data_IF_293273381573
#
_entry.id   IF_293273381573
#
_cell.length_a   1.000
_cell.length_b   1.000
_cell.length_c   1.000
_cell.angle_alpha   90.00
_cell.angle_beta   90.00
_cell.angle_gamma   90.00
#
_symmetry.space_group_name_H-M   'P 1'
#
loop_
_entity.id
_entity.type
_entity.pdbx_description
1 polymer ?
#
# COMPACT_ATOMS: atom_id res chain seq x y z
N UNK A 1 42.05 48.77 -51.34
CA UNK A 1 40.47 48.65 -52.02
C UNK A 1 39.87 47.85 -50.70
N UNK A 2 38.71 47.91 -50.50
CA UNK A 2 37.82 46.94 -49.56
C UNK A 2 38.07 45.66 -49.89
N UNK A 3 38.08 44.82 -48.80
CA UNK A 3 36.80 44.23 -48.34
C UNK A 3 36.29 43.51 -46.92
N UNK A 4 35.39 43.58 -46.47
CA UNK A 4 35.02 43.63 -45.35
C UNK A 4 34.53 42.40 -44.28
N UNK A 5 34.91 41.74 -43.45
CA UNK A 5 33.50 40.96 -42.39
C UNK A 5 33.54 41.31 -40.94
N UNK A 6 32.54 41.20 -40.60
CA UNK A 6 32.17 41.98 -39.21
C UNK A 6 32.70 41.08 -38.19
N UNK A 7 32.76 41.26 -37.00
CA UNK A 7 32.79 40.20 -35.60
C UNK A 7 31.39 40.15 -35.27
N UNK A 8 31.52 39.26 -34.08
CA UNK A 8 30.19 38.39 -34.05
C UNK A 8 29.63 39.16 -33.05
N UNK A 9 28.54 39.81 -32.76
CA UNK A 9 28.69 39.93 -30.66
C UNK A 9 28.03 38.68 -30.49
N UNK A 10 27.72 38.77 -29.34
CA UNK A 10 27.49 37.12 -28.50
C UNK A 10 25.65 37.29 -28.60
N UNK A 11 25.38 36.46 -28.86
CA UNK A 11 23.73 35.93 -29.08
C UNK A 11 23.29 36.26 -27.79
N UNK A 12 22.54 36.93 -27.85
CA UNK A 12 21.15 37.05 -26.44
C UNK A 12 20.97 35.68 -26.57
N UNK A 13 21.31 34.63 -25.28
CA UNK A 13 20.25 33.67 -24.80
C UNK A 13 18.86 34.18 -24.71
N UNK A 14 17.72 33.03 -25.53
CA UNK A 14 16.00 33.55 -25.11
C UNK A 14 16.43 32.59 -23.14
N UNK A 15 15.19 33.34 -23.10
CA UNK A 15 14.53 32.55 -21.57
C UNK A 15 14.73 31.20 -21.41
N UNK A 16 15.11 30.40 -20.42
CA UNK A 16 14.28 29.08 -20.76
C UNK A 16 13.19 29.29 -20.54
N UNK A 17 12.32 28.24 -20.95
CA UNK A 17 10.93 28.18 -20.48
C UNK A 17 10.99 27.42 -19.07
N UNK A 18 10.68 27.81 -17.93
CA UNK A 18 10.67 27.51 -16.55
C UNK A 18 9.21 26.39 -16.42
N UNK A 19 8.41 26.50 -17.49
CA UNK A 19 7.16 25.69 -17.30
C UNK A 19 7.63 23.97 -17.66
N UNK A 20 8.50 24.00 -18.23
CA UNK A 20 9.20 22.41 -18.66
C UNK A 20 8.99 21.50 -17.45
N UNK A 21 8.98 21.86 -16.23
CA UNK A 21 9.00 20.75 -15.23
C UNK A 21 8.03 20.48 -14.02
N UNK A 22 6.99 20.73 -14.34
CA UNK A 22 5.85 20.13 -13.94
C UNK A 22 5.06 19.12 -15.32
N UNK A 23 5.28 19.02 -16.52
CA UNK A 23 4.65 18.30 -17.87
C UNK A 23 4.60 17.41 -18.63
N UNK A 24 6.09 16.42 -17.55
CA UNK A 24 6.77 15.41 -17.97
C UNK A 24 5.98 13.97 -17.16
N UNK A 25 4.98 14.36 -16.65
CA UNK A 25 4.30 13.08 -16.43
C UNK A 25 3.19 12.44 -17.07
N UNK A 26 3.15 13.01 -18.44
CA UNK A 26 1.97 12.43 -19.53
C UNK A 26 2.81 11.37 -20.62
N UNK A 27 3.11 10.10 -19.73
CA UNK A 27 2.72 8.99 -20.56
C UNK A 27 2.48 7.91 -20.36
N UNK A 28 1.53 7.50 -20.61
CA UNK A 28 0.71 5.70 -20.02
C UNK A 28 1.32 4.79 -20.32
N UNK A 29 2.34 4.42 -19.20
CA UNK A 29 2.86 3.19 -19.28
C UNK A 29 1.79 1.80 -19.93
N UNK A 30 2.25 1.68 -21.19
CA UNK A 30 1.63 0.25 -21.97
C UNK A 30 2.37 -1.05 -21.16
N UNK A 31 1.44 -1.40 -20.84
CA UNK A 31 1.08 -2.94 -20.42
C UNK A 31 1.60 -4.03 -21.74
N UNK A 32 2.67 -4.10 -21.39
CA UNK A 32 3.73 -5.47 -22.65
C UNK A 32 3.06 -6.92 -22.03
N UNK A 33 1.80 -7.58 -22.07
CA UNK A 33 2.06 -9.07 -21.63
C UNK A 33 2.52 -10.15 -23.24
N UNK A 34 2.73 -10.82 -22.61
CA UNK A 34 3.64 -12.06 -23.20
C UNK A 34 4.71 -12.28 -23.65
N UNK A 35 5.33 -13.59 -23.89
CA UNK A 35 4.34 -15.06 -23.38
C UNK A 35 5.54 -16.38 -23.01
N UNK A 36 5.05 -17.58 -22.80
CA UNK A 36 5.38 -18.24 -22.54
C UNK A 36 5.85 -19.17 -23.69
N UNK A 37 7.48 -19.71 -23.40
CA UNK A 37 7.88 -21.31 -24.20
C UNK A 37 8.45 -22.68 -23.52
N UNK A 38 7.98 -23.65 -23.90
CA UNK A 38 8.17 -24.46 -23.00
C UNK A 38 9.72 -25.23 -22.88
N UNK A 39 9.76 -26.55 -22.49
CA UNK A 39 10.73 -27.31 -21.81
C UNK A 39 11.59 -27.89 -22.61
N UNK A 40 13.10 -27.74 -22.71
CA UNK A 40 13.95 -29.15 -23.15
C UNK A 40 14.99 -29.40 -22.27
N UNK A 41 14.96 -30.80 -22.12
CA UNK A 41 15.57 -31.98 -21.86
C UNK A 41 17.60 -30.97 -22.36
N UNK A 42 18.78 -31.64 -22.22
CA UNK A 42 18.98 -33.42 -21.87
C UNK A 42 19.91 -33.62 -21.37
N UNK A 43 19.89 -34.88 -20.24
CA UNK A 43 20.54 -35.71 -19.53
C UNK A 43 22.30 -35.68 -19.61
N UNK A 44 23.23 -36.36 -18.55
CA UNK A 44 24.42 -36.75 -18.95
C UNK A 44 25.35 -37.01 -17.24
N UNK A 45 24.63 -37.43 -16.12
CA UNK A 45 25.93 -38.82 -16.15
C UNK A 45 27.36 -38.59 -15.79
N UNK A 46 27.82 -39.49 -14.52
CA UNK A 46 27.89 -40.59 -14.07
C UNK A 46 28.69 -40.55 -12.95
N UNK A 47 28.36 -41.85 -11.67
CA UNK A 47 28.85 -42.16 -10.76
C UNK A 47 29.03 -41.79 -9.49
N UNK A 48 28.78 -42.40 -8.28
CA UNK A 48 28.78 -44.18 -8.01
C UNK A 48 28.66 -44.94 -6.97
N UNK A 49 28.40 -46.20 -6.47
CA UNK A 49 27.96 -46.63 -4.96
C UNK A 49 29.36 -47.85 -4.77
N UNK A 50 28.63 -48.15 -3.44
CA UNK A 50 28.57 -49.60 -3.30
C UNK A 50 27.82 -49.27 -1.30
N UNK A 51 26.77 -49.81 -0.88
CA UNK A 51 26.41 -50.73 -0.22
C UNK A 51 26.52 -51.89 0.46
N UNK A 52 25.30 -52.29 1.28
CA UNK A 52 25.56 -53.12 2.37
C UNK A 52 24.79 -53.03 3.35
N UNK A 53 23.84 -54.36 3.41
CA UNK A 53 22.15 -54.54 3.89
C UNK A 53 22.60 -55.84 5.10
N UNK A 54 21.06 -56.20 5.44
CA UNK A 54 21.28 -55.83 7.34
C UNK A 54 21.16 -57.81 7.65
N UNK A 55 20.73 -58.11 8.78
CA UNK A 55 18.94 -57.61 9.49
C UNK A 55 18.82 -57.77 10.87
N UNK A 56 17.57 -57.09 11.21
CA UNK A 56 16.58 -57.32 12.33
C UNK A 56 17.38 -57.81 13.83
N UNK A 57 16.11 -57.14 14.86
CA UNK A 57 16.38 -57.79 16.02
C UNK A 57 14.97 -57.22 16.47
N UNK A 58 14.14 -58.03 17.38
CA UNK A 58 12.97 -57.38 18.16
C UNK A 58 12.67 -58.72 19.12
N UNK A 59 12.07 -58.52 20.17
CA UNK A 59 12.02 -58.24 21.78
C UNK A 59 12.28 -59.70 22.45
N UNK A 60 12.60 -59.51 23.74
CA UNK A 60 12.05 -60.41 24.47
C UNK A 60 11.02 -60.04 25.56
N UNK A 61 9.81 -60.88 25.89
CA UNK A 61 9.49 -61.13 27.05
C UNK A 61 10.17 -61.78 28.33
N UNK A 62 9.35 -61.23 29.46
CA UNK A 62 9.86 -62.02 30.87
C UNK A 62 10.22 -61.06 31.91
N UNK A 63 9.43 -61.66 33.51
CA UNK A 63 9.45 -63.23 33.90
C UNK A 63 8.68 -63.25 35.05
N UNK A 64 7.22 -63.97 35.52
CA UNK A 64 6.97 -64.76 36.59
C UNK A 64 6.75 -64.25 38.09
N UNK A 65 5.33 -65.00 38.20
CA UNK A 65 5.24 -64.89 39.80
C UNK A 65 3.94 -64.83 40.53
N UNK A 66 3.11 -65.31 41.28
CA UNK A 66 3.04 -66.29 41.57
C UNK A 66 1.53 -67.01 42.04
N UNK A 67 0.79 -68.10 42.54
CA UNK A 67 -0.26 -68.24 42.15
C UNK A 67 -1.86 -68.55 43.13
N UNK A 68 -2.93 -68.66 42.90
CA UNK A 68 -3.90 -69.55 43.02
C UNK A 68 -4.20 -70.00 44.78
N UNK A 69 -5.22 -70.44 45.18
CA UNK A 69 -6.80 -70.65 44.60
C UNK A 69 -8.51 -70.42 44.88
N UNK A 70 -8.99 -70.90 43.95
CA UNK A 70 -10.08 -71.71 44.49
C UNK A 70 -11.86 -71.30 45.15
N UNK A 71 -12.45 -70.75 44.46
CA UNK A 71 -14.03 -71.25 44.00
C UNK A 71 -14.70 -71.03 45.67
N UNK A 72 -16.51 -71.23 45.98
CA UNK A 72 -17.14 -70.68 45.13
C UNK A 72 -18.49 -69.96 45.66
N UNK A 73 -19.58 -69.26 45.15
CA UNK A 73 -20.68 -68.89 45.71
C UNK A 73 -20.93 -67.86 46.64
N UNK A 74 -22.27 -66.94 46.53
CA UNK A 74 -23.54 -67.35 46.53
C UNK A 74 -23.74 -66.02 45.67
N UNK A 75 -24.81 -66.43 45.29
CA UNK A 75 -26.30 -65.28 44.88
C UNK A 75 -26.93 -64.59 46.29
N UNK A 76 -27.01 -63.30 46.32
CA UNK A 76 -28.28 -62.46 47.19
C UNK A 76 -28.92 -61.66 46.79
N UNK A 77 -30.17 -61.74 46.23
CA UNK A 77 -31.16 -60.57 45.59
C UNK A 77 -31.09 -59.48 47.10
N UNK A 78 -31.31 -58.41 46.15
CA UNK A 78 -30.91 -56.76 47.07
C UNK A 78 -32.03 -55.79 46.21
N UNK A 79 -33.46 -55.72 46.45
CA UNK A 79 -34.51 -54.84 46.06
C UNK A 79 -33.26 -53.42 46.78
N UNK A 80 -33.04 -52.78 45.31
CA UNK A 80 -32.69 -51.16 45.29
C UNK A 80 -32.97 -50.41 44.77
N UNK A 81 -34.19 -49.21 45.14
CA UNK A 81 -34.58 -48.40 44.67
C UNK A 81 -34.49 -47.33 43.30
N UNK A 82 -34.58 -47.39 42.84
CA UNK A 82 -34.99 -46.80 41.40
C UNK A 82 -34.63 -44.77 41.72
N UNK A 83 -33.78 -44.19 41.56
CA UNK A 83 -33.60 -43.06 42.08
C UNK A 83 -32.13 -42.79 40.99
N UNK A 84 -32.45 -41.46 39.87
CA UNK A 84 -30.82 -41.86 39.06
C UNK A 84 -31.18 -41.87 37.54
N UNK A 85 -32.59 -41.42 36.74
CA UNK A 85 -32.82 -41.13 35.40
C UNK A 85 -33.24 -40.15 34.76
N UNK A 86 -32.57 -38.40 35.14
CA UNK A 86 -32.46 -37.39 34.69
C UNK A 86 -31.01 -37.57 33.77
N UNK A 87 -30.01 -37.90 34.55
CA UNK A 87 -28.89 -36.99 33.43
C UNK A 87 -28.49 -37.92 32.58
N UNK A 88 -28.89 -39.31 32.27
CA UNK A 88 -28.25 -39.97 31.26
C UNK A 88 -29.71 -39.38 30.11
N UNK A 89 -30.75 -39.17 30.17
CA UNK A 89 -31.75 -38.53 29.38
C UNK A 89 -31.06 -37.09 28.06
N UNK A 90 -30.02 -36.54 29.63
CA UNK A 90 -29.59 -35.38 29.11
C UNK A 90 -28.24 -35.62 28.08
N UNK A 91 -26.78 -36.25 28.51
CA UNK A 91 -26.27 -36.65 28.14
C UNK A 91 -26.86 -37.66 27.05
N UNK A 92 -27.71 -37.90 27.07
CA UNK A 92 -27.77 -38.79 25.70
C UNK A 92 -28.15 -38.00 24.38
N UNK A 93 -29.44 -36.96 25.09
CA UNK A 93 -29.37 -35.65 24.07
C UNK A 93 -28.14 -34.92 23.86
N UNK A 94 -27.33 -34.39 24.30
CA UNK A 94 -26.33 -33.81 24.06
C UNK A 94 -25.62 -34.62 23.12
N UNK A 95 -25.30 -35.86 23.49
CA UNK A 95 -24.26 -37.00 22.33
C UNK A 95 -25.05 -36.92 21.59
N UNK A 96 -26.80 -37.33 21.19
CA UNK A 96 -27.31 -37.30 20.14
C UNK A 96 -27.38 -36.19 19.66
N UNK A 97 -27.64 -34.63 20.09
CA UNK A 97 -27.22 -33.80 19.40
C UNK A 97 -25.78 -33.26 18.77
N UNK A 98 -24.71 -33.38 19.33
CA UNK A 98 -23.30 -33.73 19.24
C UNK A 98 -23.54 -35.07 17.32
N UNK A 99 -23.76 -36.08 17.63
CA UNK A 99 -23.62 -36.48 16.58
C UNK A 99 -24.81 -36.54 15.83
N UNK A 100 -25.31 -35.58 15.63
CA UNK A 100 -26.50 -34.96 14.70
C UNK A 100 -25.46 -34.11 14.19
N UNK A 101 -24.99 -33.38 15.25
CA UNK A 101 -24.26 -31.87 14.31
C UNK A 101 -23.06 -32.18 13.93
N UNK A 102 -22.34 -33.62 14.36
CA UNK A 102 -21.72 -34.56 13.74
C UNK A 102 -21.58 -34.69 12.11
N UNK A 103 -22.74 -35.60 12.04
CA UNK A 103 -23.49 -36.20 10.97
C UNK A 103 -24.34 -35.29 9.58
N UNK A 104 -25.24 -34.57 10.31
CA UNK A 104 -25.52 -33.85 9.95
C UNK A 104 -25.25 -32.13 9.90
N UNK A 105 -23.97 -32.00 9.87
CA UNK A 105 -23.26 -31.08 9.57
C UNK A 105 -23.93 -30.66 7.80
N UNK A 106 -24.90 -29.10 7.75
CA UNK A 106 -25.63 -28.94 6.82
C UNK A 106 -24.15 -28.60 5.71
N UNK A 107 -24.43 -29.71 4.37
CA UNK A 107 -23.28 -30.08 3.91
C UNK A 107 -22.97 -28.57 2.82
N UNK A 108 -22.16 -28.18 2.64
CA UNK A 108 -21.88 -26.73 1.93
C UNK A 108 -21.92 -27.25 0.27
N UNK A 109 -22.82 -26.77 -0.23
CA UNK A 109 -23.38 -26.90 -1.67
C UNK A 109 -22.40 -26.47 -2.68
N UNK A 110 -22.18 -26.51 -3.92
CA UNK A 110 -21.58 -25.89 -5.00
C UNK A 110 -22.13 -24.20 -4.98
N UNK A 111 -23.72 -24.41 -4.65
CA UNK A 111 -24.67 -22.88 -5.35
C UNK A 111 -24.24 -22.07 -3.83
N UNK A 112 -23.77 -23.12 -2.67
CA UNK A 112 -23.39 -21.59 -1.12
C UNK A 112 -21.92 -20.93 -2.08
N UNK A 113 -21.35 -21.48 -2.24
CA UNK A 113 -19.76 -21.20 -2.47
C UNK A 113 -19.95 -20.13 -4.21
N UNK A 114 -21.06 -20.70 -4.93
CA UNK A 114 -20.86 -19.59 -6.35
C UNK A 114 -21.56 -18.57 -5.69
N UNK A 115 -22.58 -18.54 -4.28
CA UNK A 115 -22.87 -17.40 -3.69
C UNK A 115 -21.94 -15.99 -3.21
N UNK A 116 -20.82 -17.21 -2.65
CA UNK A 116 -19.67 -16.17 -2.16
C UNK A 116 -18.96 -15.24 -3.16
N UNK A 117 -18.61 -16.64 -4.22
CA UNK A 117 -17.99 -16.19 -5.54
C UNK A 117 -18.44 -15.32 -6.09
N UNK A 118 -19.73 -14.31 -6.66
CA UNK A 118 -20.34 -13.77 -6.80
C UNK A 118 -20.32 -12.14 -5.94
N UNK A 119 -20.60 -12.60 -4.58
CA UNK A 119 -19.76 -11.75 -3.81
C UNK A 119 -18.62 -10.70 -3.64
N UNK A 120 -17.36 -12.16 -3.95
CA UNK A 120 -16.15 -11.16 -4.46
C UNK A 120 -15.96 -11.03 -5.41
N UNK A 121 -16.97 -11.26 -6.33
CA UNK A 121 -17.09 -10.32 -7.64
C UNK A 121 -17.42 -8.93 -7.35
N UNK A 122 -18.44 -8.59 -6.70
CA UNK A 122 -18.36 -7.22 -5.80
C UNK A 122 -17.36 -6.75 -5.34
N UNK A 123 -16.99 -7.28 -4.06
CA UNK A 123 -15.56 -6.65 -3.84
C UNK A 123 -14.24 -5.89 -4.58
N UNK A 124 -14.25 -6.92 -5.37
CA UNK A 124 -13.55 -7.17 -6.72
C UNK A 124 -13.54 -5.44 -7.48
N UNK A 125 -14.53 -5.80 -7.86
CA UNK A 125 -15.39 -4.25 -8.54
C UNK A 125 -14.56 -3.05 -7.67
N UNK A 126 -15.22 -3.32 -6.64
CA UNK A 126 -15.37 -1.61 -5.75
C UNK A 126 -13.96 -1.71 -5.01
N UNK A 127 -13.16 -3.02 -5.08
CA UNK A 127 -11.97 -2.14 -4.46
C UNK A 127 -11.21 -1.54 -6.02
N UNK A 128 -11.40 -2.22 -6.81
CA UNK A 128 -11.01 -1.45 -7.94
C UNK A 128 -11.24 -0.59 -8.62
N UNK A 129 -12.43 0.21 -8.17
CA UNK A 129 -13.19 1.59 -8.21
C UNK A 129 -12.41 2.71 -7.19
N UNK A 130 -12.14 2.21 -6.14
CA UNK A 130 -11.66 2.84 -5.19
C UNK A 130 -9.70 2.66 -5.59
N UNK A 131 -9.45 1.80 -5.96
CA UNK A 131 -7.18 2.16 -6.49
C UNK A 131 -7.75 3.00 -7.96
N UNK A 132 -8.87 3.37 -8.49
CA UNK A 132 -8.85 4.00 -9.95
C UNK A 132 -9.06 5.12 -9.43
N UNK A 133 -10.14 5.64 -8.37
CA UNK A 133 -10.03 7.19 -7.59
C UNK A 133 -9.36 7.81 -6.96
N UNK A 134 -8.21 6.68 -6.23
CA UNK A 134 -7.35 7.67 -5.60
C UNK A 134 -5.96 7.50 -7.00
N UNK A 135 -6.29 6.69 -7.80
CA UNK A 135 -5.25 6.89 -9.26
C UNK A 135 -5.40 8.31 -9.56
N UNK A 136 -6.56 8.15 -9.42
CA UNK A 136 -7.64 9.58 -10.40
C UNK A 136 -7.17 11.29 -9.69
N UNK A 137 -6.69 11.35 -8.36
CA UNK A 137 -6.72 12.22 -7.38
C UNK A 137 -5.81 13.67 -7.93
N UNK A 138 -4.70 12.81 -8.53
CA UNK A 138 -3.61 13.59 -9.13
C UNK A 138 -3.60 14.59 -10.41
N UNK A 139 -4.89 14.26 -10.78
CA UNK A 139 -5.59 15.04 -11.86
C UNK A 139 -6.61 16.11 -11.97
N UNK A 140 -6.61 16.00 -10.72
CA UNK A 140 -8.13 16.88 -9.96
C UNK A 140 -7.86 18.47 -9.61
N UNK A 141 -8.78 19.32 -10.42
CA UNK A 141 -8.26 21.00 -10.59
C UNK A 141 -8.59 21.28 -8.69
N UNK A 142 -8.03 22.33 -8.31
CA UNK A 142 -8.02 22.96 -6.62
C UNK A 142 -9.65 22.74 -6.40
N UNK A 143 -10.80 23.42 -7.28
CA UNK A 143 -12.46 23.33 -6.94
C UNK A 143 -12.63 21.60 -6.57
N UNK A 144 -12.53 20.99 -7.07
CA UNK A 144 -12.87 19.49 -7.46
C UNK A 144 -12.08 18.66 -6.40
N UNK A 145 -10.72 18.93 -5.26
CA UNK A 145 -10.50 18.03 -3.99
C UNK A 145 -10.89 17.73 -3.37
N UNK A 146 -11.83 18.37 -2.38
CA UNK A 146 -12.61 18.42 -1.76
C UNK A 146 -13.93 17.23 -2.30
N UNK A 147 -14.43 17.18 -3.37
CA UNK A 147 -15.46 16.52 -3.75
C UNK A 147 -15.26 15.00 -3.76
N UNK A 148 -13.78 14.49 -4.77
CA UNK A 148 -12.90 13.98 -4.68
C UNK A 148 -12.49 12.50 -3.71
N UNK A 149 -11.96 13.76 -2.90
CA UNK A 149 -11.70 13.33 -1.13
C UNK A 149 -12.89 12.28 -0.48
N UNK A 150 -14.53 13.15 -0.78
CA UNK A 150 -15.59 12.44 -0.44
C UNK A 150 -15.78 11.17 -1.08
N UNK A 151 -15.96 11.17 -2.59
CA UNK A 151 -16.00 10.10 -3.22
C UNK A 151 -15.27 9.02 -3.58
N UNK A 152 -14.02 9.36 -2.60
CA UNK A 152 -12.94 7.93 -2.15
C UNK A 152 -13.43 7.69 -1.05
N UNK A 153 -13.80 9.01 -0.19
CA UNK A 153 -14.21 8.23 1.26
C UNK A 153 -15.77 7.25 1.43
N UNK A 154 -16.61 7.89 0.34
CA UNK A 154 -17.72 6.90 0.26
C UNK A 154 -17.65 5.48 -0.54
N UNK A 155 -16.49 5.51 -1.22
CA UNK A 155 -15.85 4.03 -1.75
C UNK A 155 -15.38 3.35 -0.95
N UNK A 156 -14.61 4.03 -0.29
CA UNK A 156 -13.87 2.87 1.07
C UNK A 156 -15.01 2.63 1.86
N UNK A 157 -15.94 3.41 2.43
CA UNK A 157 -16.78 2.71 3.25
C UNK A 157 -17.98 2.00 2.67
N UNK A 158 -18.32 1.94 0.81
CA UNK A 158 -18.97 0.78 0.55
C UNK A 158 -18.18 -0.20 0.41
N UNK A 159 -17.04 -0.54 0.04
CA UNK A 159 -16.54 -1.40 0.08
C UNK A 159 -15.90 -2.19 1.84
N UNK A 160 -15.73 -1.55 2.46
CA UNK A 160 -15.88 -1.92 3.76
C UNK A 160 -17.44 -2.58 4.18
N UNK A 161 -17.99 -2.04 3.63
CA UNK A 161 -19.58 -2.35 4.02
C UNK A 161 -19.71 -4.03 3.00
N UNK A 162 -19.50 -3.85 2.15
CA UNK A 162 -19.49 -5.31 1.14
C UNK A 162 -18.61 -6.67 1.36
N UNK A 163 -17.57 -6.07 2.03
CA UNK A 163 -17.07 -6.87 2.80
C UNK A 163 -17.51 -7.67 3.96
N UNK A 164 -18.27 -6.76 5.14
CA UNK A 164 -18.82 -7.24 5.96
C UNK A 164 -19.96 -8.23 5.51
N UNK A 165 -20.87 -8.46 4.55
CA UNK A 165 -21.52 -8.74 4.07
C UNK A 165 -21.22 -10.24 4.33
N UNK A 166 -20.01 -10.52 3.33
CA UNK A 166 -19.71 -11.42 3.23
C UNK A 166 -19.25 -13.01 4.24
N UNK A 167 -19.19 -12.36 5.51
CA UNK A 167 -19.34 -13.57 6.81
C UNK A 167 -20.72 -13.75 7.44
N UNK A 168 -22.06 -12.92 6.54
CA UNK A 168 -22.96 -14.14 6.40
C UNK A 168 -23.22 -15.21 5.43
N UNK A 169 -22.61 -15.19 4.82
CA UNK A 169 -22.77 -15.75 3.73
C UNK A 169 -22.47 -17.84 4.39
N UNK A 170 -22.89 -18.73 3.78
CA UNK A 170 -22.62 -19.93 4.35
C UNK A 170 -21.15 -20.60 4.37
N UNK A 171 -20.84 -20.14 2.76
CA UNK A 171 -19.69 -20.74 2.73
C UNK A 171 -18.05 -20.02 4.09
N UNK A 172 -18.08 -18.93 4.31
CA UNK A 172 -17.82 -18.26 5.23
C UNK A 172 -17.30 -19.18 6.84
N UNK A 173 -18.47 -20.33 6.78
CA UNK A 173 -18.27 -21.16 7.65
C UNK A 173 -17.47 -22.78 7.58
N UNK A 174 -16.72 -23.23 5.64
CA UNK A 174 -15.79 -23.33 5.47
C UNK A 174 -14.81 -23.00 6.20
N UNK A 175 -13.72 -23.74 6.96
CA UNK A 175 -12.76 -23.01 7.54
C UNK A 175 -11.67 -22.74 7.16
N UNK A 176 -11.65 -23.11 5.91
CA UNK A 176 -10.48 -22.95 4.75
C UNK A 176 -10.76 -21.67 4.24
N UNK A 177 -12.17 -21.49 3.83
CA UNK A 177 -12.44 -19.86 3.60
C UNK A 177 -12.98 -19.14 4.09
N UNK A 178 -13.00 -19.01 5.25
CA UNK A 178 -13.04 -18.32 6.73
C UNK A 178 -11.48 -18.02 6.82
N UNK A 179 -10.58 -18.66 7.33
CA UNK A 179 -9.25 -18.32 6.94
C UNK A 179 -8.50 -17.46 5.84
N UNK A 180 -9.15 -17.80 4.73
CA UNK A 180 -8.69 -17.49 3.30
C UNK A 180 -9.07 -15.59 3.40
N UNK A 181 -10.52 -15.54 3.88
CA UNK A 181 -11.44 -14.67 3.81
C UNK A 181 -10.78 -13.79 4.81
N UNK A 182 -10.60 -13.73 6.28
CA UNK A 182 -9.96 -13.10 7.09
C UNK A 182 -8.35 -12.64 6.60
N UNK A 183 -7.92 -13.61 5.88
CA UNK A 183 -6.63 -12.85 5.84
C UNK A 183 -6.36 -11.87 4.84
N UNK A 184 -7.54 -12.15 3.93
CA UNK A 184 -8.13 -10.79 2.63
C UNK A 184 -8.60 -9.68 3.66
N UNK A 185 -9.36 -10.04 4.72
CA UNK A 185 -9.85 -8.38 5.03
C UNK A 185 -9.10 -7.82 5.89
N UNK A 186 -7.69 -8.47 6.39
CA UNK A 186 -6.79 -7.79 7.43
C UNK A 186 -6.02 -6.88 6.09
N UNK A 187 -5.73 -7.41 5.51
CA UNK A 187 -4.99 -6.85 4.41
C UNK A 187 -5.59 -5.54 3.66
N UNK A 188 -7.01 -5.53 3.63
CA UNK A 188 -7.64 -4.55 2.92
C UNK A 188 -8.16 -3.37 4.35
N UNK A 189 -8.10 -3.97 5.51
CA UNK A 189 -8.10 -2.63 5.90
C UNK A 189 -6.69 -1.88 6.14
N UNK A 190 -5.94 -2.74 6.35
CA UNK A 190 -4.23 -1.71 5.97
C UNK A 190 -4.41 -1.26 4.81
N UNK A 191 -4.74 -1.47 3.88
CA UNK A 191 -4.66 -0.89 2.73
C UNK A 191 -5.77 0.83 2.78
N UNK A 192 -7.35 0.09 3.10
CA UNK A 192 -7.79 1.66 3.24
C UNK A 192 -7.41 2.33 4.53
N UNK A 193 -7.14 1.41 5.72
CA UNK A 193 -6.50 2.68 6.44
C UNK A 193 -5.74 3.33 6.24
N UNK A 194 -4.78 3.27 5.41
CA UNK A 194 -3.49 3.82 4.52
C UNK A 194 -4.60 4.81 3.25
N UNK A 195 -5.09 4.40 2.89
CA UNK A 195 -5.78 5.23 1.38
C UNK A 195 -6.56 6.55 2.20
N UNK A 196 -7.25 6.54 3.51
CA UNK A 196 -8.00 7.45 3.96
C UNK A 196 -6.78 8.28 4.81
N UNK A 197 -5.54 8.15 5.41
CA UNK A 197 -5.03 8.85 5.90
C UNK A 197 -4.09 9.88 4.52
N UNK A 198 -3.70 9.41 3.17
CA UNK A 198 -3.61 9.45 2.26
C UNK A 198 -4.18 10.98 1.59
N UNK A 199 -5.84 10.88 1.24
CA UNK A 199 -6.77 11.22 1.23
C UNK A 199 -7.23 12.39 1.50
N UNK A 200 -6.79 12.42 3.43
CA UNK A 200 -6.95 13.13 4.42
C UNK A 200 -6.06 14.48 4.37
N UNK A 201 -5.14 13.58 3.69
CA UNK A 201 -3.50 14.58 3.61
C UNK A 201 -3.99 15.13 2.29
N UNK A 202 -4.73 15.17 1.54
CA UNK A 202 -4.58 15.26 -0.29
C UNK A 202 -4.85 16.99 -0.28
N UNK A 203 -6.02 17.57 0.24
CA UNK A 203 -6.32 19.04 -0.03
C UNK A 203 -5.31 20.32 0.43
N UNK A 204 -4.43 19.56 1.73
CA UNK A 204 -2.87 19.90 1.80
C UNK A 204 -1.61 20.10 0.90
N UNK A 205 -1.90 18.51 0.16
CA UNK A 205 -1.02 18.46 -0.77
C UNK A 205 -1.62 19.33 -1.78
N UNK A 206 -2.49 19.50 -2.55
CA UNK A 206 -2.94 20.31 -3.22
C UNK A 206 -2.57 21.74 -3.05
N UNK A 207 -2.74 22.27 -2.10
CA UNK A 207 -2.49 23.88 -1.59
C UNK A 207 -1.31 23.82 -1.29
N UNK A 208 -0.35 22.70 -1.53
CA UNK A 208 1.29 23.04 -1.34
C UNK A 208 1.84 22.95 -2.83
N UNK A 209 1.09 22.21 -3.81
CA UNK A 209 1.41 22.04 -4.86
C UNK A 209 0.87 23.58 -5.85
N UNK A 210 -0.07 23.97 -5.51
CA UNK A 210 -0.43 25.45 -5.75
C UNK A 210 0.31 26.47 -5.50
N UNK A 211 0.80 26.72 -4.54
CA UNK A 211 1.04 27.78 -3.55
C UNK A 211 2.89 27.51 -3.75
N UNK A 212 3.58 26.47 -3.87
CA UNK A 212 4.65 26.34 -4.37
C UNK A 212 5.20 26.51 -5.83
N UNK A 213 4.35 26.36 -6.67
CA UNK A 213 3.64 26.37 -7.96
C UNK A 213 3.74 27.47 -8.68
N UNK A 214 2.50 28.35 -7.97
CA UNK A 214 2.62 30.03 -8.40
C UNK A 214 4.28 31.00 -8.21
N UNK A 215 5.09 30.24 -8.96
CA UNK A 215 6.19 31.64 -8.81
C UNK A 215 6.32 32.60 -9.56
N UNK A 216 6.35 33.57 -9.28
CA UNK A 216 6.12 35.11 -9.49
C UNK A 216 7.13 35.25 -10.88
N UNK A 217 6.73 36.17 -11.61
CA UNK A 217 7.02 36.09 -13.54
C UNK A 217 7.79 37.56 -13.16
N UNK A 218 8.94 37.36 -12.71
CA UNK A 218 9.83 38.56 -12.35
C UNK A 218 10.96 38.17 -12.33
N UNK A 219 11.65 39.20 -13.14
CA UNK A 219 13.19 39.88 -13.11
C UNK A 219 14.36 39.87 -11.70
N UNK A 220 15.28 39.35 -11.26
CA UNK A 220 16.30 39.92 -10.54
C UNK A 220 16.68 41.30 -10.44
N UNK A 221 16.34 41.49 -11.50
CA UNK A 221 16.27 43.15 -11.55
C UNK A 221 15.57 44.24 -11.77
N UNK A 222 14.39 43.59 -11.52
CA UNK A 222 13.37 44.32 -10.91
C UNK A 222 13.11 44.46 -9.14
N UNK A 223 12.89 46.45 -9.33
CA UNK A 223 12.62 46.51 -7.71
C UNK A 223 12.17 45.73 -6.66
N UNK A 224 10.85 45.48 -7.06
CA UNK A 224 10.00 44.77 -6.43
C UNK A 224 10.38 42.95 -6.36
N UNK A 225 11.46 42.21 -7.17
CA UNK A 225 11.45 41.20 -6.97
C UNK A 225 11.84 40.31 -5.97
N UNK A 226 12.53 41.37 -4.66
CA UNK A 226 12.52 40.54 -3.12
C UNK A 226 11.42 40.01 -2.50
N UNK A 227 10.40 41.50 -2.91
CA UNK A 227 9.17 41.48 -2.09
C UNK A 227 8.16 40.38 -2.53
N UNK A 228 8.51 40.32 -3.88
CA UNK A 228 7.39 39.49 -4.55
C UNK A 228 7.90 37.89 -4.15
N UNK A 229 9.07 37.74 -4.46
CA UNK A 229 9.78 36.14 -4.24
C UNK A 229 9.61 36.30 -2.88
N UNK A 230 10.08 36.83 -1.65
CA UNK A 230 9.41 36.77 -0.47
C UNK A 230 8.04 36.28 0.15
N UNK A 231 6.91 37.04 -0.92
CA UNK A 231 5.68 36.60 -0.96
C UNK A 231 5.46 35.58 -1.03
N UNK A 232 5.99 34.77 -1.95
CA UNK A 232 5.84 33.65 -2.56
C UNK A 232 6.05 32.48 -1.63
N UNK A 233 7.31 32.70 -0.97
CA UNK A 233 8.12 31.77 -0.24
C UNK A 233 7.32 31.51 0.96
N UNK A 234 6.83 32.79 1.26
CA UNK A 234 6.15 32.97 2.24
C UNK A 234 4.90 31.96 2.58
N UNK A 235 4.32 32.21 1.64
CA UNK A 235 2.90 31.46 1.26
C UNK A 235 3.10 29.98 0.71
N UNK A 236 4.22 29.81 0.15
CA UNK A 236 5.08 28.47 0.09
C UNK A 236 5.12 27.63 1.48
N UNK A 237 6.26 28.01 2.65
CA UNK A 237 6.01 27.60 3.87
C UNK A 237 5.07 27.50 4.45
N UNK A 238 4.11 28.23 4.53
CA UNK A 238 2.67 28.15 5.43
C UNK A 238 1.91 26.78 4.98
N UNK A 239 1.92 27.03 3.61
CA UNK A 239 1.45 25.42 3.27
C UNK A 239 2.33 24.45 3.45
N UNK A 240 3.72 24.55 3.31
CA UNK A 240 4.17 23.24 3.94
C UNK A 240 4.08 23.31 5.40
N UNK A 241 4.22 23.87 6.44
CA UNK A 241 3.83 23.76 7.53
C UNK A 241 2.45 23.27 8.14
N UNK A 242 1.43 23.71 6.99
CA UNK A 242 0.03 22.82 7.35
C UNK A 242 -0.12 21.54 7.08
N UNK A 243 0.65 20.95 5.71
CA UNK A 243 1.28 19.90 5.51
C UNK A 243 1.59 18.57 6.23
N UNK A 244 2.87 19.18 6.81
CA UNK A 244 3.82 18.47 8.02
C UNK A 244 2.69 17.54 9.23
N UNK A 245 1.54 18.85 9.56
CA UNK A 245 1.04 18.26 10.64
C UNK A 245 -0.19 16.85 10.34
N UNK A 246 0.22 16.13 9.15
CA UNK A 246 -0.40 14.59 9.06
C UNK A 246 -0.06 14.27 9.31
N UNK A 247 -0.65 12.44 9.54
CA UNK A 247 -0.30 11.34 10.00
C UNK A 247 0.54 10.10 8.84
N UNK A 248 0.80 10.98 7.71
CA UNK A 248 0.95 9.56 6.37
C UNK A 248 2.95 10.65 6.77
N UNK A 249 3.92 9.83 6.99
CA UNK A 249 5.56 9.86 7.13
C UNK A 249 5.82 10.31 6.33
N UNK A 250 5.84 9.63 5.03
CA UNK A 250 6.47 10.20 3.82
C UNK A 250 5.87 11.61 2.84
N UNK A 251 4.65 12.14 3.40
CA UNK A 251 4.18 13.60 3.48
C UNK A 251 4.90 14.30 4.18
N UNK A 252 5.48 14.38 5.70
CA UNK A 252 5.93 14.63 6.37
C UNK A 252 7.05 15.49 5.69
N UNK A 253 8.41 13.80 5.32
CA UNK A 253 9.66 13.74 4.80
C UNK A 253 9.67 14.79 3.94
N UNK A 254 8.80 14.38 3.11
CA UNK A 254 8.34 15.84 1.70
C UNK A 254 8.06 17.01 1.87
N UNK A 255 7.14 17.31 3.44
CA UNK A 255 7.43 18.66 3.57
C UNK A 255 8.54 19.48 4.55
N UNK A 256 8.84 18.69 4.70
CA UNK A 256 10.47 18.83 6.02
C UNK A 256 11.14 19.42 4.82
N UNK A 257 11.68 18.33 3.93
CA UNK A 257 12.44 18.83 2.31
C UNK A 257 12.17 20.11 1.48
N UNK A 258 10.83 19.70 1.30
CA UNK A 258 10.82 21.45 0.65
C UNK A 258 10.76 22.56 1.89
N UNK A 259 10.17 22.44 3.02
CA UNK A 259 10.35 23.68 3.97
C UNK A 259 12.05 24.34 4.01
N UNK A 260 12.94 23.14 4.27
CA UNK A 260 14.46 23.17 3.83
C UNK A 260 14.92 24.49 2.79
N UNK A 261 14.23 23.60 1.29
CA UNK A 261 14.69 24.21 0.30
C UNK A 261 14.06 25.91 0.35
N UNK A 262 12.66 25.42 0.55
CA UNK A 262 12.35 27.05 0.28
C UNK A 262 13.01 27.96 1.58
N UNK A 263 13.67 27.25 2.70
CA UNK A 263 14.32 28.04 4.04
C UNK A 263 15.32 29.01 3.33
N UNK A 264 16.50 28.04 2.37
CA UNK A 264 17.67 28.45 2.14
C UNK A 264 17.17 29.61 0.55
N UNK A 265 16.26 28.96 -0.06
CA UNK A 265 16.01 30.53 -1.19
C UNK A 265 15.36 31.44 -0.57
N UNK A 266 14.91 31.21 0.51
CA UNK A 266 14.52 33.18 0.88
C UNK A 266 15.52 33.13 1.61
N UNK A 267 16.62 32.80 2.24
CA UNK A 267 17.71 33.56 2.67
C UNK A 267 18.68 33.93 1.37
N UNK A 268 18.39 33.53 0.09
CA UNK A 268 19.24 33.87 -1.11
C UNK A 268 18.27 35.14 -1.46
N UNK A 269 16.97 34.97 -0.97
CA UNK A 269 16.36 36.53 -1.52
C UNK A 269 16.25 37.49 -0.62
N UNK A 270 16.65 36.97 0.76
CA UNK A 270 17.19 38.19 1.78
C UNK A 270 18.33 38.73 1.43
N UNK A 271 19.71 37.61 0.93
CA UNK A 271 20.51 38.37 0.53
C UNK A 271 20.84 39.46 -0.69
N UNK A 272 19.62 38.68 -1.72
CA UNK A 272 19.52 40.04 -3.06
C UNK A 272 19.18 41.43 -2.57
N UNK A 273 18.11 41.45 -1.57
CA UNK A 273 17.62 42.19 -1.21
C UNK A 273 18.28 43.57 -0.79
N UNK A 274 19.49 43.00 0.43
CA UNK A 274 20.43 43.47 0.78
C UNK A 274 21.56 44.33 -0.16
N UNK A 275 21.73 43.45 -1.22
CA UNK A 275 22.56 44.01 -2.33
C UNK A 275 21.86 45.46 -2.61
N UNK A 276 20.52 45.65 -2.83
CA UNK A 276 19.97 46.56 -3.29
C UNK A 276 19.42 46.47 -5.00
N UNK A 277 19.38 47.56 -5.61
CA UNK A 277 19.45 47.58 -7.19
C UNK A 277 20.94 47.02 -7.67
N UNK A 278 20.71 45.29 -8.18
CA UNK A 278 21.88 44.92 -9.41
C UNK A 278 22.42 45.77 -10.47
N UNK A 279 21.62 46.60 -11.08
CA UNK A 279 22.00 47.26 -11.79
C UNK A 279 22.73 48.35 -11.75
N UNK A 280 22.96 48.73 -9.83
CA UNK A 280 23.78 50.09 -9.87
C UNK A 280 25.44 49.12 -8.99
N UNK A 281 25.73 47.61 -9.59
CA UNK A 281 26.99 46.71 -8.80
C UNK A 281 27.49 46.75 -10.01
N UNK A 282 28.69 48.13 -10.07
CA UNK A 282 30.10 47.79 -10.54
C UNK A 282 31.17 46.77 -10.15
N UNK A 283 31.45 46.23 -11.57
CA UNK A 283 32.16 44.69 -11.64
C UNK A 283 33.34 44.86 -10.73
N UNK A 284 33.64 43.84 -10.32
CA UNK A 284 35.12 43.99 -9.33
C UNK A 284 34.95 44.72 -7.73
N UNK A 285 33.52 45.14 -7.75
CA UNK A 285 33.21 45.86 -6.49
C UNK A 285 32.84 44.99 -5.57
N UNK A 286 33.20 44.98 -4.27
CA UNK A 286 32.45 43.93 -2.96
C UNK A 286 31.03 43.75 -3.14
N UNK A 287 30.09 44.55 -3.60
CA UNK A 287 29.00 44.20 -4.07
C UNK A 287 28.91 43.10 -5.11
N UNK A 288 29.63 43.29 -6.06
CA UNK A 288 29.87 42.07 -7.32
C UNK A 288 30.45 40.83 -6.73
N UNK A 289 31.25 41.06 -6.01
CA UNK A 289 31.60 39.85 -5.63
C UNK A 289 30.53 38.92 -4.36
N UNK A 290 30.08 39.48 -3.71
CA UNK A 290 28.86 39.28 -3.19
C UNK A 290 27.48 38.77 -3.96
N UNK A 291 27.87 39.52 -5.03
CA UNK A 291 26.76 38.63 -5.82
C UNK A 291 27.10 37.60 -6.66
N UNK A 292 27.88 37.23 -6.92
CA UNK A 292 28.68 36.06 -7.29
C UNK A 292 28.41 34.99 -6.10
N UNK A 293 28.54 34.67 -4.74
CA UNK A 293 28.89 34.03 -4.12
C UNK A 293 26.99 33.71 -3.70
N UNK A 294 26.22 34.71 -3.94
CA UNK A 294 24.65 34.37 -3.59
C UNK A 294 24.46 33.56 -5.31
N UNK A 295 25.05 33.64 -5.98
CA UNK A 295 24.83 33.15 -7.28
C UNK A 295 25.53 31.63 -7.37
N UNK A 296 26.19 31.47 -6.59
CA UNK A 296 27.25 29.99 -6.66
C UNK A 296 25.96 29.22 -5.35
N UNK A 297 25.91 30.21 -4.20
CA UNK A 297 24.80 29.50 -3.17
C UNK A 297 23.44 28.90 -3.98
N UNK A 298 23.22 29.75 -5.18
CA UNK A 298 21.75 29.18 -5.64
C UNK A 298 22.26 28.35 -6.36
N UNK A 299 23.39 27.83 -7.13
CA UNK A 299 23.57 26.59 -7.82
C UNK A 299 24.16 25.43 -6.93
N UNK A 300 24.23 26.11 -5.89
CA UNK A 300 24.20 24.72 -4.69
C UNK A 300 23.00 24.38 -3.80
N UNK A 301 22.30 24.77 -4.10
CA UNK A 301 20.92 24.24 -3.83
C UNK A 301 20.31 22.61 -4.17
N UNK A 302 19.91 21.98 -3.19
CA UNK A 302 19.82 20.74 -3.59
C UNK A 302 18.15 20.87 -4.73
N UNK A 303 17.99 19.85 -5.69
CA UNK A 303 17.01 20.05 -6.37
C UNK A 303 15.69 18.83 -5.27
N UNK A 304 14.64 19.83 -5.92
CA UNK A 304 13.39 19.27 -5.31
C UNK A 304 12.91 17.63 -5.78
N UNK A 305 13.49 17.76 -7.11
CA UNK A 305 13.46 16.77 -7.53
C UNK A 305 13.37 15.42 -7.02
N UNK A 306 14.04 14.85 -6.30
CA UNK A 306 14.44 13.78 -5.10
C UNK A 306 13.90 14.02 -3.85
N UNK A 307 13.37 14.85 -3.31
CA UNK A 307 12.40 14.93 -2.36
C UNK A 307 10.70 14.47 -3.41
N UNK A 308 10.77 14.92 -4.12
CA UNK A 308 9.75 14.69 -4.77
C UNK A 308 9.46 12.82 -5.72
N UNK A 309 10.54 12.20 -5.82
CA UNK A 309 10.95 11.22 -6.34
C UNK A 309 10.57 10.54 -5.33
N UNK A 310 11.66 10.64 -4.33
CA UNK A 310 11.06 9.96 -3.02
C UNK A 310 9.46 9.52 -2.55
N UNK A 311 9.32 10.53 -2.55
CA UNK A 311 7.73 11.33 -1.97
C UNK A 311 7.24 10.18 -2.79
N UNK A 312 7.21 10.25 -4.09
CA UNK A 312 6.15 8.96 -4.84
C UNK A 312 6.27 7.76 -4.60
N UNK A 313 7.69 7.45 -4.72
CA UNK A 313 8.21 5.91 -4.23
C UNK A 313 7.45 5.64 -3.08
N UNK A 314 7.37 6.07 -1.94
CA UNK A 314 7.55 5.97 -0.43
C UNK A 314 5.55 6.01 -0.44
N UNK A 315 5.31 6.62 -0.94
CA UNK A 315 3.41 6.34 -1.08
C UNK A 315 2.83 5.33 -2.42
N UNK A 316 3.68 5.01 -3.37
CA UNK A 316 3.47 3.57 -3.71
C UNK A 316 3.83 2.58 -3.54
N UNK A 317 5.32 2.58 -2.63
CA UNK A 317 5.65 1.47 -2.21
C UNK A 317 5.03 0.62 -0.78
N UNK A 318 4.29 1.90 -0.09
CA UNK A 318 3.42 1.68 1.11
C UNK A 318 2.17 0.99 0.26
N UNK A 319 1.44 1.63 -0.55
CA UNK A 319 0.20 1.30 -1.06
C UNK A 319 0.69 -0.24 -1.84
N UNK A 320 1.77 -0.52 -2.33
CA UNK A 320 2.34 -2.28 -2.83
C UNK A 320 2.27 -3.10 -2.03
N UNK A 321 2.91 -2.59 -0.85
CA UNK A 321 2.94 -3.18 0.40
C UNK A 321 1.77 -3.84 1.39
N UNK A 322 0.54 -2.88 1.46
CA UNK A 322 -0.76 -2.90 1.79
C UNK A 322 -1.45 -3.36 1.12
N UNK A 323 -1.09 -3.51 -0.34
CA UNK A 323 -2.55 -4.22 -1.44
C UNK A 323 -2.81 -5.59 -0.94
N UNK A 324 -4.26 -5.81 -1.10
CA UNK A 324 -5.20 -7.08 -0.67
C UNK A 324 -5.32 -8.02 -1.88
N UNK A 325 -4.61 -8.12 -3.04
CA UNK A 325 -4.93 -8.15 -4.09
C UNK A 325 -4.59 -9.50 -4.42
N UNK A 326 -3.43 -10.02 -3.77
CA UNK A 326 -2.76 -11.00 -3.82
C UNK A 326 -3.78 -12.47 -3.03
N UNK A 327 -4.16 -11.75 -1.79
CA UNK A 327 -5.45 -12.47 -0.85
C UNK A 327 -6.50 -12.54 -1.26
N UNK A 328 -6.78 -11.79 -1.80
CA UNK A 328 -8.07 -11.57 -2.94
C UNK A 328 -8.59 -12.63 -3.81
N UNK A 329 -7.53 -12.82 -4.73
CA UNK A 329 -7.21 -13.76 -5.85
C UNK A 329 -7.07 -15.30 -5.05
N UNK A 330 -6.07 -15.25 -3.88
CA UNK A 330 -6.37 -16.93 -3.11
C UNK A 330 -7.69 -17.19 -2.34
N UNK A 331 -8.29 -16.23 -2.63
CA UNK A 331 -10.04 -16.29 -1.84
C UNK A 331 -11.19 -16.50 -2.98
N UNK A 332 -10.59 -16.12 -4.23
CA UNK A 332 -11.27 -15.95 -5.84
C UNK A 332 -11.21 -17.72 -6.37
N UNK A 333 -9.54 -18.32 -5.81
CA UNK A 333 -9.01 -19.69 -6.25
C UNK A 333 -9.77 -20.70 -5.35
N UNK A 334 -9.61 -20.19 -3.94
CA UNK A 334 -10.22 -21.25 -3.17
C UNK A 334 -11.55 -21.66 -3.52
N UNK A 335 -12.54 -20.47 -3.68
CA UNK A 335 -13.62 -20.87 -4.03
C UNK A 335 -14.39 -21.17 -5.32
N UNK A 336 -13.57 -21.17 -6.28
CA UNK A 336 -13.06 -21.68 -7.31
C UNK A 336 -13.16 -23.50 -7.13
N UNK A 337 -11.97 -23.67 -6.58
CA UNK A 337 -11.81 -25.22 -6.31
C UNK A 337 -12.81 -25.73 -5.16
N UNK A 338 -13.38 -25.57 -4.09
CA UNK A 338 -14.51 -25.43 -3.23
C UNK A 338 -15.82 -25.96 -4.21
N UNK A 339 -16.12 -25.11 -4.99
CA UNK A 339 -17.38 -25.34 -6.26
C UNK A 339 -16.91 -26.22 -7.32
N UNK A 340 -15.41 -26.71 -7.46
CA UNK A 340 -15.55 -27.81 -8.47
C UNK A 340 -15.86 -29.26 -7.75
N UNK A 341 -15.15 -29.75 -6.20
CA UNK A 341 -15.31 -30.34 -5.29
C UNK A 341 -16.84 -30.66 -5.18
N UNK A 342 -17.16 -29.49 -4.67
CA UNK A 342 -18.94 -30.03 -3.93
C UNK A 342 -19.74 -29.76 -5.55
N UNK A 343 -19.26 -30.76 -6.26
CA UNK A 343 -20.01 -31.18 -7.81
C UNK A 343 -19.68 -32.41 -8.20
N UNK A 344 -18.53 -33.33 -7.05
CA UNK A 344 -18.05 -34.58 -7.03
C UNK A 344 -18.61 -35.77 -6.32
#
# INVERSE_FOLDING_TARGET
MNNAQPINAPQTQQPVDQNAYLQNGNQPSQYVASGATGPQGVSGALGSVPAGVPPMGMPPQGAYGAPMPGQPQKRKKGSGVIIGIIVGVIVIAIIAACVFFFLFKPSLTAQDYLEASTKLDDISSEYYDVTSDMSQMQYYDDSDVNSSVSDLKDGISKLQQIEGEFSSLKAYKDDEVKQAYDTYTASSKQFTDYMLKVAEAYPALKAVETSCGDTPYVSMYDSDFADQYSTFLSSCKTKLEALSNTDVQSIKDFATSMSEYATKLSDIVDQLKELGNIDDIEYGSDQYNKLSDIVDEYYELPSTYEATSDFQSAISDELNKVDPSDELQAVQDLLGTKIQEAKR
#
